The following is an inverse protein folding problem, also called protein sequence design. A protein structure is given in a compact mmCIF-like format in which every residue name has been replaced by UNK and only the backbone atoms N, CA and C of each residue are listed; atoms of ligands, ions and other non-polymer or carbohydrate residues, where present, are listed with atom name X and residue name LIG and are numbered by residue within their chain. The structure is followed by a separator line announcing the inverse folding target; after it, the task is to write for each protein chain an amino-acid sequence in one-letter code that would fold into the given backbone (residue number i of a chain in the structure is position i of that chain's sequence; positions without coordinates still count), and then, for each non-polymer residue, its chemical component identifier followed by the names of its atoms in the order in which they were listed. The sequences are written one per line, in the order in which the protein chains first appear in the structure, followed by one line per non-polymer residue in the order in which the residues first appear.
data_IF_194170128332
#
_entry.id   IF_194170128332
#
_cell.length_a   1.000
_cell.length_b   1.000
_cell.length_c   1.000
_cell.angle_alpha   90.00
_cell.angle_beta   90.00
_cell.angle_gamma   90.00
#
_symmetry.space_group_name_H-M   'P 1'
#
loop_
_entity.id
_entity.type
_entity.pdbx_description
1 polymer ?
#
# COMPACT_ATOMS: atom_id res chain seq x y z
N UNK A 1 -7.95 10.63 -38.08
CA UNK A 1 -8.87 10.55 -36.94
C UNK A 1 -8.74 10.32 -35.59
N UNK A 2 -8.96 11.37 -35.08
CA UNK A 2 -8.58 11.30 -33.71
C UNK A 2 -9.75 11.08 -32.77
N UNK A 3 -9.29 9.45 -32.32
CA UNK A 3 -10.03 8.74 -31.08
C UNK A 3 -9.52 9.48 -30.02
N UNK A 4 -9.95 10.49 -29.22
CA UNK A 4 -9.52 10.61 -27.74
C UNK A 4 -10.01 9.61 -27.39
N UNK A 5 -9.00 8.60 -26.76
CA UNK A 5 -9.39 7.99 -25.88
C UNK A 5 -9.49 8.28 -24.24
N UNK A 6 -10.72 8.49 -24.40
CA UNK A 6 -11.25 9.30 -23.36
C UNK A 6 -10.36 8.39 -22.03
N UNK A 7 -9.98 8.66 -21.16
CA UNK A 7 -8.72 8.63 -20.04
C UNK A 7 -9.59 8.02 -19.53
N UNK A 8 -9.96 6.50 -19.18
CA UNK A 8 -10.99 5.90 -18.21
C UNK A 8 -10.48 6.66 -16.49
N UNK A 9 -11.78 7.27 -15.35
CA UNK A 9 -11.52 7.93 -14.55
C UNK A 9 -10.11 6.96 -13.16
N UNK A 10 -10.43 5.49 -13.23
CA UNK A 10 -9.52 4.89 -13.07
C UNK A 10 -8.21 4.46 -13.83
N UNK A 11 -7.40 4.50 -14.82
CA UNK A 11 -6.69 4.64 -15.21
C UNK A 11 -5.54 4.85 -14.70
N UNK A 12 -4.15 4.69 -14.31
CA UNK A 12 -2.93 5.58 -14.11
C UNK A 12 -1.99 4.73 -14.93
N UNK A 13 -0.70 5.07 -14.03
CA UNK A 13 0.39 5.13 -15.30
C UNK A 13 0.82 3.25 -14.26
N UNK A 14 0.53 3.46 -13.53
CA UNK A 14 0.43 1.77 -13.06
C UNK A 14 -0.77 0.51 -13.38
N UNK A 15 -1.84 0.81 -13.88
CA UNK A 15 -2.61 0.39 -14.18
C UNK A 15 -3.87 1.49 -15.71
N UNK A 16 -3.50 0.58 -16.61
CA UNK A 16 -3.72 0.57 -17.77
C UNK A 16 -3.84 0.26 -19.08
N UNK A 17 -5.06 -0.08 -19.85
CA UNK A 17 -4.70 -0.69 -21.26
C UNK A 17 -3.54 -0.03 -22.17
N UNK A 18 -3.06 -1.29 -22.89
CA UNK A 18 -2.09 -1.29 -23.66
C UNK A 18 -2.48 -2.06 -25.09
N UNK A 19 -2.83 -1.11 -25.59
CA UNK A 19 -3.66 -2.03 -27.20
C UNK A 19 -5.22 -2.60 -26.09
N UNK A 20 -5.15 -3.95 -26.78
CA UNK A 20 -6.44 -4.82 -25.67
C UNK A 20 -6.21 -5.28 -24.84
N UNK A 21 -4.79 -5.45 -24.34
CA UNK A 21 -4.37 -5.80 -22.82
C UNK A 21 -4.35 -5.04 -21.58
N UNK A 22 -5.49 -5.56 -20.80
CA UNK A 22 -5.36 -4.86 -19.36
C UNK A 22 -3.43 -5.05 -18.63
N UNK A 23 -3.25 -3.78 -18.24
CA UNK A 23 -1.58 -4.16 -17.63
C UNK A 23 -1.54 -3.72 -16.09
N UNK A 24 -0.84 -4.14 -14.58
CA UNK A 24 -1.12 -3.73 -13.80
C UNK A 24 0.35 -3.81 -12.80
N UNK A 25 0.81 -2.72 -12.60
CA UNK A 25 2.28 -3.07 -12.30
C UNK A 25 3.50 -3.35 -13.65
N UNK A 26 3.17 -3.30 -14.90
CA UNK A 26 3.89 -3.82 -16.03
C UNK A 26 3.75 -5.50 -16.01
N UNK A 27 2.31 -5.73 -15.64
CA UNK A 27 2.10 -7.37 -15.50
C UNK A 27 1.05 -7.38 -16.04
N UNK A 28 0.94 -8.24 -17.11
CA UNK A 28 -0.44 -8.47 -17.80
C UNK A 28 -1.19 -9.34 -16.93
N UNK A 29 -2.81 -8.11 -16.73
CA UNK A 29 -4.12 -9.39 -15.83
C UNK A 29 -4.31 -10.26 -16.37
N UNK A 30 -4.29 -10.76 -17.62
CA UNK A 30 -4.85 -11.86 -17.80
C UNK A 30 -3.65 -12.92 -17.89
N UNK A 31 -2.47 -12.49 -17.87
CA UNK A 31 -1.11 -13.86 -17.53
C UNK A 31 -1.15 -13.79 -15.61
N UNK A 32 -1.49 -12.77 -14.92
CA UNK A 32 -1.79 -13.04 -13.58
C UNK A 32 -2.80 -14.02 -13.29
N UNK A 33 -4.14 -13.93 -13.86
CA UNK A 33 -5.06 -14.72 -13.86
C UNK A 33 -4.87 -16.12 -13.68
N UNK A 34 -4.47 -16.13 -15.27
CA UNK A 34 -4.07 -17.79 -16.02
C UNK A 34 -3.30 -18.43 -14.73
N UNK A 35 -1.63 -17.88 -14.31
CA UNK A 35 -0.95 -17.99 -13.51
C UNK A 35 -1.56 -18.22 -12.06
N UNK A 36 -2.32 -17.48 -11.29
CA UNK A 36 -2.62 -17.36 -10.21
C UNK A 36 -4.17 -17.80 -9.87
N UNK A 37 -4.86 -17.83 -10.69
CA UNK A 37 -6.15 -18.02 -10.74
C UNK A 37 -7.33 -17.15 -10.39
N UNK A 38 -8.54 -17.10 -10.64
CA UNK A 38 -9.37 -15.46 -10.49
C UNK A 38 -11.10 -16.54 -9.33
N UNK A 39 -11.14 -15.81 -8.82
CA UNK A 39 -10.79 -14.25 -8.18
C UNK A 39 -9.22 -13.71 -7.48
N UNK A 40 -8.70 -13.05 -7.69
CA UNK A 40 -7.70 -12.63 -7.45
C UNK A 40 -7.20 -11.79 -6.91
N UNK A 41 -6.11 -10.61 -5.60
CA UNK A 41 -5.77 -9.88 -5.20
C UNK A 41 -4.39 -9.56 -5.73
N UNK A 42 -4.79 -8.38 -6.46
CA UNK A 42 -2.65 -8.07 -6.77
C UNK A 42 -2.62 -6.90 -6.44
N UNK A 43 -1.47 -6.57 -5.31
CA UNK A 43 -0.87 -5.49 -4.47
C UNK A 43 0.58 -5.44 -5.48
N UNK A 44 0.19 -3.83 -5.84
CA UNK A 44 2.18 -3.30 -6.51
C UNK A 44 2.77 -2.69 -4.51
N UNK A 45 3.88 -3.35 -4.36
CA UNK A 45 4.51 -2.96 -3.60
C UNK A 45 5.28 -1.61 -3.91
N UNK A 46 5.65 -1.24 -4.44
CA UNK A 46 5.58 -0.02 -5.80
C UNK A 46 5.37 1.04 -5.21
N UNK A 47 3.88 0.86 -5.57
CA UNK A 47 2.78 2.13 -5.40
C UNK A 47 2.49 2.42 -3.77
N UNK A 48 2.91 1.21 -2.81
CA UNK A 48 2.46 1.30 -1.35
C UNK A 48 3.59 2.41 -1.11
N UNK A 49 4.86 2.10 -1.44
CA UNK A 49 6.25 3.11 -0.99
C UNK A 49 5.79 4.27 -1.81
N UNK A 50 5.11 4.65 -3.04
CA UNK A 50 4.59 5.94 -3.71
C UNK A 50 4.00 6.20 -2.92
N UNK A 51 3.28 6.10 -2.55
CA UNK A 51 1.88 6.11 -1.60
C UNK A 51 2.15 7.26 -0.36
N UNK A 52 3.33 6.13 0.54
CA UNK A 52 3.78 6.42 1.41
C UNK A 52 4.50 7.56 1.36
N UNK A 53 5.60 7.99 0.24
CA UNK A 53 6.64 8.98 0.36
C UNK A 53 5.56 10.32 0.05
N UNK A 54 4.21 10.04 -0.97
CA UNK A 54 3.99 11.57 -1.51
C UNK A 54 2.75 11.95 -0.08
N UNK A 55 2.62 11.16 0.54
CA UNK A 55 2.53 11.58 1.77
C UNK A 55 3.03 12.29 2.95
N UNK A 56 4.40 11.87 3.13
CA UNK A 56 5.71 12.20 3.71
C UNK A 56 5.75 13.55 3.26
N UNK A 57 5.53 13.77 1.92
CA UNK A 57 6.40 15.19 1.45
C UNK A 57 4.92 16.04 1.61
N UNK A 58 3.87 15.48 1.54
CA UNK A 58 2.82 16.46 1.63
C UNK A 58 2.83 16.90 3.11
N UNK A 59 2.87 16.04 4.28
CA UNK A 59 3.42 16.40 5.40
C UNK A 59 4.59 17.28 5.78
N UNK A 60 5.59 16.87 5.07
CA UNK A 60 6.75 17.97 5.20
C UNK A 60 6.39 19.46 4.71
N UNK A 61 5.49 19.66 3.70
CA UNK A 61 5.36 20.93 2.67
C UNK A 61 4.38 21.71 3.49
N UNK A 62 3.33 20.62 4.16
CA UNK A 62 2.58 21.34 5.53
C UNK A 62 3.01 22.14 6.70
N UNK A 63 4.57 22.67 6.31
CA UNK A 63 5.41 23.07 7.81
C UNK A 63 4.94 22.59 9.20
N UNK A 64 4.47 21.77 9.55
CA UNK A 64 3.57 21.30 10.98
C UNK A 64 4.77 21.63 12.01
N UNK A 65 4.01 22.66 13.08
CA UNK A 65 4.90 22.81 14.14
C UNK A 65 5.40 22.15 15.48
N UNK A 66 5.35 20.83 15.10
CA UNK A 66 5.81 19.35 15.79
C UNK A 66 5.67 18.10 14.58
N UNK A 67 6.70 17.66 14.99
CA UNK A 67 6.99 16.41 14.32
C UNK A 67 5.70 15.50 14.21
N UNK A 68 6.18 14.75 12.97
CA UNK A 68 4.90 13.72 13.02
C UNK A 68 5.30 12.37 12.91
N UNK A 69 4.44 11.31 13.71
CA UNK A 69 4.80 9.86 13.06
C UNK A 69 3.54 9.29 11.90
N UNK A 70 3.85 8.71 11.17
CA UNK A 70 2.59 8.36 10.21
C UNK A 70 2.61 6.90 10.57
N UNK A 71 1.40 6.26 10.77
CA UNK A 71 1.08 4.85 11.28
C UNK A 71 0.00 4.26 10.08
N UNK A 72 0.19 3.12 9.79
CA UNK A 72 -0.67 2.34 9.23
C UNK A 72 -1.75 1.68 10.42
N UNK A 73 -2.72 2.06 9.68
CA UNK A 73 -3.89 1.42 10.70
C UNK A 73 -4.00 -0.41 10.04
N UNK A 74 -3.80 -1.46 10.62
CA UNK A 74 -3.33 -2.46 10.20
C UNK A 74 -5.10 -3.27 9.76
N UNK A 75 -6.31 -2.78 10.57
CA UNK A 75 -7.30 -3.36 10.37
C UNK A 75 -7.90 -3.50 8.62
N UNK A 76 -7.06 -2.10 7.79
CA UNK A 76 -7.33 -1.99 6.40
C UNK A 76 -7.16 -3.14 5.63
N UNK A 77 -5.96 -3.99 6.06
CA UNK A 77 -5.63 -4.88 5.26
C UNK A 77 -4.39 -5.92 5.97
N UNK A 78 -4.81 -7.07 6.62
CA UNK A 78 -3.66 -7.50 7.72
C UNK A 78 -2.44 -8.71 6.70
N UNK A 79 -2.23 -8.43 5.23
CA UNK A 79 -1.66 -9.27 4.36
C UNK A 79 -0.32 -9.07 5.08
N UNK A 80 0.57 -10.55 5.37
CA UNK A 80 1.62 -10.40 5.72
C UNK A 80 3.12 -9.69 5.01
N UNK A 81 2.63 -10.24 3.76
CA UNK A 81 3.35 -10.06 2.33
C UNK A 81 3.49 -7.79 2.50
N UNK A 82 2.39 -7.38 2.12
CA UNK A 82 2.11 -5.97 2.73
C UNK A 82 2.48 -5.33 3.59
N UNK A 83 2.56 -5.84 4.85
CA UNK A 83 3.32 -5.40 6.09
C UNK A 83 4.43 -5.51 6.23
N UNK A 84 5.03 -6.77 5.60
CA UNK A 84 6.78 -6.91 5.58
C UNK A 84 7.18 -5.48 4.31
N UNK A 85 6.43 -5.17 3.55
CA UNK A 85 6.58 -4.52 2.67
C UNK A 85 6.90 -2.78 3.15
N UNK A 86 5.72 -2.81 4.04
CA UNK A 86 5.54 -1.64 4.59
C UNK A 86 6.55 -1.58 5.25
N UNK A 87 7.48 -2.32 6.42
CA UNK A 87 7.69 -2.29 7.42
C UNK A 87 9.72 -2.09 6.69
N UNK A 88 9.56 -2.42 5.55
CA UNK A 88 11.09 -2.77 4.98
C UNK A 88 11.03 -0.74 4.23
N UNK A 89 10.22 -0.18 4.03
CA UNK A 89 9.87 1.26 3.66
C UNK A 89 10.93 2.15 4.55
N UNK A 90 10.48 1.52 6.31
CA UNK A 90 10.93 2.49 7.22
C UNK A 90 10.01 3.55 7.16
N UNK A 91 9.29 4.05 6.29
CA UNK A 91 8.26 5.14 6.25
C UNK A 91 6.88 5.57 7.11
N UNK A 92 6.80 4.20 7.48
CA UNK A 92 5.56 4.24 8.95
C UNK A 92 6.00 3.21 9.78
N UNK A 93 4.89 3.25 10.92
CA UNK A 93 4.65 2.32 12.10
C UNK A 93 3.21 1.86 11.82
N UNK A 94 2.89 0.86 13.05
CA UNK A 94 1.40 0.59 12.71
C UNK A 94 0.48 0.88 13.91
N UNK A 95 -0.51 1.01 13.61
CA UNK A 95 -1.96 1.65 14.60
C UNK A 95 -2.58 -0.01 14.48
N UNK A 96 -2.50 -0.90 15.92
CA UNK A 96 -2.53 -2.03 16.10
C UNK A 96 -3.91 -1.76 16.79
N UNK A 97 -5.57 -2.47 16.86
CA UNK A 97 -6.40 -2.33 17.42
C UNK A 97 -7.14 -3.57 18.52
N UNK A 98 -5.85 -4.81 18.37
CA UNK A 98 -5.97 -5.78 19.30
C UNK A 98 -4.43 -6.70 19.45
N UNK A 99 -4.61 -7.21 20.16
CA UNK A 99 -3.20 -8.31 20.66
C UNK A 99 -3.10 -9.25 19.54
N UNK A 100 -3.47 -9.72 19.22
CA UNK A 100 -3.55 -10.21 17.82
C UNK A 100 -2.52 -9.57 16.87
N UNK A 101 -2.98 -8.53 16.73
CA UNK A 101 -2.27 -7.46 15.79
C UNK A 101 -1.30 -7.23 16.24
N UNK A 102 -1.02 -6.61 17.15
CA UNK A 102 0.47 -6.22 17.69
C UNK A 102 1.19 -7.56 17.70
N UNK A 103 1.41 -8.82 17.66
CA UNK A 103 1.99 -10.18 17.68
C UNK A 103 2.19 -10.06 15.99
N UNK A 104 1.13 -9.72 15.20
CA UNK A 104 1.07 -10.12 13.91
C UNK A 104 2.56 -9.19 13.42
N UNK A 105 2.18 -8.00 13.77
CA UNK A 105 3.66 -6.59 12.97
C UNK A 105 4.24 -7.73 13.97
N UNK A 106 4.76 -7.59 14.95
CA UNK A 106 5.69 -8.47 15.00
C UNK A 106 6.45 -9.09 14.73
N UNK A 107 5.88 -10.27 14.24
CA UNK A 107 6.06 -11.52 13.27
C UNK A 107 6.30 -10.47 11.84
N UNK A 108 5.77 -9.85 11.14
CA UNK A 108 6.05 -9.00 10.28
C UNK A 108 7.51 -8.02 10.20
N UNK A 109 7.96 -8.00 11.03
CA UNK A 109 9.40 -7.55 11.48
C UNK A 109 9.45 -5.92 11.75
N UNK A 110 8.10 -5.27 12.40
CA UNK A 110 8.01 -3.97 13.38
C UNK A 110 8.63 -4.46 14.90
N UNK A 111 8.91 -3.49 14.97
CA UNK A 111 9.67 -3.25 16.52
C UNK A 111 8.54 -2.84 17.68
N UNK A 112 8.89 -3.03 18.59
CA UNK A 112 7.49 -2.69 19.82
C UNK A 112 7.25 -0.95 19.67
N UNK A 113 8.41 -0.27 19.66
CA UNK A 113 8.67 1.20 19.37
C UNK A 113 8.05 1.66 18.11
N UNK A 114 7.63 0.82 17.11
CA UNK A 114 6.82 1.71 15.75
C UNK A 114 5.54 1.07 16.10
N UNK A 115 5.13 0.95 17.01
CA UNK A 115 3.56 0.07 17.42
C UNK A 115 2.74 0.86 17.80
N UNK A 116 2.06 1.58 17.91
CA UNK A 116 1.04 1.76 18.51
C UNK A 116 -0.40 0.96 18.79
N UNK A 117 -0.59 0.88 20.14
CA UNK A 117 -1.72 -0.11 20.25
C UNK A 117 -2.87 0.55 21.19
N UNK A 118 -3.99 0.70 20.50
CA UNK A 118 -5.24 1.28 20.93
C UNK A 118 -5.96 0.37 21.91
N UNK A 119 -5.14 -0.81 22.87
CA UNK A 119 -6.34 -1.53 23.54
C UNK A 119 -6.39 -1.13 24.96
N UNK A 120 -5.95 -0.26 25.20
CA UNK A 120 -5.83 0.03 26.88
C UNK A 120 -5.28 1.84 26.42
N UNK A 121 -6.63 2.81 26.23
CA UNK A 121 -6.50 3.80 26.56
C UNK A 121 -7.76 3.84 27.85
#
# INVERSE_FOLDING_TARGET
MNAEESQRWWQRDDLAYRGEELFFADNSVSVLAKRFGSPAFVYSFARVRDNLERVHAALRDANLPVGYTLLYAMKANRFAPLLTSLQHTGLCGIDACSPREVEHAVSCGFRPDQILSLIHI
#
